data_IF_801626456917
#
_entry.id   IF_801626456917
#
_cell.length_a   1.000
_cell.length_b   1.000
_cell.length_c   1.000
_cell.angle_alpha   90.00
_cell.angle_beta   90.00
_cell.angle_gamma   90.00
#
_symmetry.space_group_name_H-M   'P 1'
#
loop_
_entity.id
_entity.type
_entity.pdbx_description
1 polymer ?
#
# COMPACT_ATOMS: atom_id res chain seq x y z
N UNK A 1 -16.94 25.21 1.21
CA UNK A 1 -16.79 23.70 1.95
C UNK A 1 -18.27 22.98 1.76
N UNK A 2 -18.75 21.90 0.73
CA UNK A 2 -20.38 21.52 0.93
C UNK A 2 -20.10 20.80 2.45
N UNK A 3 -20.82 21.04 2.96
CA UNK A 3 -21.27 20.42 4.47
C UNK A 3 -21.43 18.82 4.45
N UNK A 4 -21.69 18.21 3.20
CA UNK A 4 -21.95 16.63 3.06
C UNK A 4 -20.70 15.68 3.57
N UNK A 5 -19.07 16.77 3.16
CA UNK A 5 -18.23 15.78 3.58
C UNK A 5 -16.93 16.27 4.39
N UNK A 6 -17.92 17.44 5.25
CA UNK A 6 -17.12 17.87 6.64
C UNK A 6 -16.85 16.13 7.95
N UNK A 7 -16.98 15.10 7.95
CA UNK A 7 -16.69 14.07 8.59
C UNK A 7 -15.12 13.82 8.04
N UNK A 8 -14.94 13.52 6.03
CA UNK A 8 -14.05 13.49 5.36
C UNK A 8 -13.02 13.88 5.80
N UNK A 9 -12.67 15.58 6.29
CA UNK A 9 -11.82 15.90 6.81
C UNK A 9 -11.24 16.65 8.12
N UNK A 10 -12.26 15.57 8.80
CA UNK A 10 -11.77 15.71 10.44
C UNK A 10 -10.51 14.77 10.94
N UNK A 11 -9.89 15.40 11.65
CA UNK A 11 -8.40 14.81 11.79
C UNK A 11 -8.59 13.69 12.79
N UNK A 12 -7.87 12.38 12.60
CA UNK A 12 -7.69 11.06 13.23
C UNK A 12 -6.36 10.87 13.77
N UNK A 13 -6.28 9.90 14.17
CA UNK A 13 -4.16 9.68 15.12
C UNK A 13 -4.15 8.51 14.52
N UNK A 14 -2.66 8.22 13.70
CA UNK A 14 -2.53 6.77 13.59
C UNK A 14 -1.16 6.47 15.20
N UNK A 15 -1.11 6.32 15.60
CA UNK A 15 -0.72 6.26 17.34
C UNK A 15 -0.58 7.57 18.06
N UNK A 16 0.52 7.86 17.94
CA UNK A 16 0.51 9.66 18.34
C UNK A 16 0.79 10.40 17.30
N UNK A 17 0.86 9.90 15.76
CA UNK A 17 0.68 10.75 14.36
C UNK A 17 -0.80 11.11 14.64
N UNK A 18 -0.97 12.68 14.31
CA UNK A 18 -2.34 12.89 13.41
C UNK A 18 -1.79 13.51 12.36
N UNK A 19 -3.25 12.67 11.75
CA UNK A 19 -3.36 13.15 10.34
C UNK A 19 -4.96 14.07 9.88
N UNK A 20 -3.94 14.91 9.17
CA UNK A 20 -5.24 15.90 9.10
C UNK A 20 -6.65 15.59 8.01
N UNK A 21 -6.52 14.64 7.68
CA UNK A 21 -8.25 13.99 7.20
C UNK A 21 -8.38 12.47 7.14
N UNK A 22 -9.32 12.16 6.26
CA UNK A 22 -9.46 10.59 6.37
C UNK A 22 -8.94 9.92 4.89
N UNK A 23 -8.27 10.59 4.26
CA UNK A 23 -7.87 10.08 2.56
C UNK A 23 -6.45 9.90 2.70
N UNK A 24 -6.04 8.45 2.46
CA UNK A 24 -4.47 8.11 2.45
C UNK A 24 -4.62 8.04 1.16
N UNK A 25 -3.30 8.34 0.70
CA UNK A 25 -3.09 7.79 -0.61
C UNK A 25 -1.76 6.26 -0.20
N UNK A 26 -2.62 5.39 -0.62
CA UNK A 26 -2.44 3.35 -0.34
C UNK A 26 -1.00 3.54 -1.06
N UNK A 27 -0.28 2.41 0.16
CA UNK A 27 1.44 2.24 -0.69
C UNK A 27 1.08 2.05 -2.06
N UNK A 28 1.97 2.52 -3.18
CA UNK A 28 2.28 2.25 -4.30
C UNK A 28 2.88 2.99 -4.87
N UNK A 29 4.08 2.21 -4.73
CA UNK A 29 5.43 2.39 -5.50
C UNK A 29 4.89 2.24 -7.58
N UNK A 30 6.16 3.03 -8.51
CA UNK A 30 5.48 3.30 -9.15
C UNK A 30 7.36 2.57 -10.10
N UNK A 31 8.01 1.65 -10.94
CA UNK A 31 9.08 1.03 -11.47
C UNK A 31 9.67 2.43 -12.09
N UNK A 32 10.86 2.73 -12.50
CA UNK A 32 11.89 3.70 -12.56
C UNK A 32 11.47 5.08 -11.67
N UNK A 33 11.06 5.22 -10.38
CA UNK A 33 11.19 5.69 -9.52
C UNK A 33 12.33 6.49 -8.66
N UNK A 34 13.00 4.81 -8.71
CA UNK A 34 14.30 4.78 -7.80
C UNK A 34 15.78 5.24 -8.52
N UNK A 35 16.35 5.46 -7.66
CA UNK A 35 17.96 5.73 -8.73
C UNK A 35 18.72 4.14 -8.40
N UNK A 36 20.09 4.09 -9.35
CA UNK A 36 20.90 3.20 -8.38
C UNK A 36 20.91 2.73 -7.46
N UNK A 37 20.90 3.29 -6.54
CA UNK A 37 20.80 3.21 -4.80
C UNK A 37 19.87 3.22 -3.94
N UNK A 38 18.85 2.62 -4.94
CA UNK A 38 17.40 2.37 -4.18
C UNK A 38 16.91 3.73 -3.58
N UNK A 39 17.19 4.59 -3.62
CA UNK A 39 16.85 5.91 -3.00
C UNK A 39 15.67 6.35 -4.12
N UNK A 40 14.52 7.13 -3.60
CA UNK A 40 13.53 7.98 -4.19
C UNK A 40 14.68 8.75 -5.42
N UNK A 41 14.00 8.90 -6.87
CA UNK A 41 14.81 10.04 -7.75
C UNK A 41 13.53 11.33 -7.45
N UNK A 42 14.17 12.39 -8.54
CA UNK A 42 13.21 13.42 -8.33
C UNK A 42 11.98 13.08 -8.73
N UNK A 43 11.61 12.45 -9.51
CA UNK A 43 10.00 11.83 -10.08
C UNK A 43 9.32 11.17 -9.00
N UNK A 44 10.01 10.30 -8.49
CA UNK A 44 9.47 9.66 -7.59
C UNK A 44 8.99 10.34 -6.41
N UNK A 45 9.99 11.83 -5.76
CA UNK A 45 9.80 12.34 -5.28
C UNK A 45 8.51 13.32 -5.37
N UNK A 46 8.76 13.96 -7.05
CA UNK A 46 7.61 14.70 -7.80
C UNK A 46 5.95 14.28 -7.62
N UNK A 47 6.27 12.59 -7.75
CA UNK A 47 5.20 11.47 -7.16
C UNK A 47 4.23 11.71 -6.22
N UNK A 48 4.81 11.44 -5.18
CA UNK A 48 4.29 11.62 -3.84
C UNK A 48 3.98 12.98 -3.60
N UNK A 49 5.01 14.06 -3.53
CA UNK A 49 4.61 15.59 -3.66
C UNK A 49 2.64 15.85 -4.16
N UNK A 50 2.47 15.74 -5.53
CA UNK A 50 1.93 16.16 -6.11
C UNK A 50 0.59 15.37 -5.19
N UNK A 51 0.59 14.23 -4.95
CA UNK A 51 -0.79 13.97 -4.44
C UNK A 51 -0.96 14.72 -2.62
N UNK A 52 0.35 14.97 -1.74
CA UNK A 52 0.48 15.81 -0.88
C UNK A 52 -0.02 17.17 -1.57
N UNK A 53 0.17 17.85 -2.32
CA UNK A 53 -0.59 18.72 -2.72
C UNK A 53 -2.06 18.83 -3.24
N UNK A 54 -2.27 17.84 -3.59
CA UNK A 54 -3.33 17.13 -3.72
C UNK A 54 -4.82 16.99 -2.89
N UNK A 55 -3.77 16.86 -1.29
CA UNK A 55 -4.68 17.22 -0.10
C UNK A 55 -4.89 15.75 1.00
N UNK A 56 -4.04 14.91 0.12
CA UNK A 56 -3.79 13.68 1.32
C UNK A 56 -3.56 14.04 2.56
N UNK A 57 -3.81 13.47 3.40
CA UNK A 57 -3.72 13.33 4.99
C UNK A 57 -2.24 12.79 5.32
N UNK A 58 -2.62 11.60 4.25
CA UNK A 58 -0.35 10.57 4.37
C UNK A 58 -0.35 10.12 3.26
N UNK A 59 0.62 10.15 2.73
CA UNK A 59 0.90 9.38 1.77
C UNK A 59 1.84 8.14 2.60
N UNK A 60 1.54 6.49 1.78
CA UNK A 60 2.31 5.47 2.01
C UNK A 60 3.00 5.10 0.73
N UNK A 61 4.39 5.33 1.03
CA UNK A 61 5.62 5.06 0.07
C UNK A 61 5.39 3.06 -0.58
N UNK A 62 5.50 3.07 -1.90
CA UNK A 62 5.54 1.40 -1.61
C UNK A 62 6.60 0.87 -1.46
N UNK A 63 6.11 -0.80 -1.70
CA UNK A 63 7.31 -2.09 -1.03
C UNK A 63 8.57 -1.06 -0.74
N UNK A 64 9.44 -1.38 0.45
CA UNK A 64 10.99 -0.75 -0.06
C UNK A 64 11.21 -2.50 0.26
N UNK A 65 12.44 -3.15 -0.24
CA UNK A 65 12.89 -3.90 0.03
C UNK A 65 14.08 -4.28 0.77
N UNK A 66 13.96 -4.73 1.71
CA UNK A 66 15.23 -3.54 2.91
C UNK A 66 16.53 -5.15 3.34
N UNK A 67 16.37 -6.50 2.52
CA UNK A 67 17.53 -7.25 2.87
C UNK A 67 18.05 -7.58 1.62
N UNK A 68 19.59 -7.00 2.18
CA UNK A 68 20.86 -7.59 0.97
C UNK A 68 21.26 -8.88 1.66
N UNK A 69 20.99 -9.60 2.20
CA UNK A 69 21.79 -10.43 3.16
C UNK A 69 21.05 -11.91 2.92
N UNK A 70 19.45 -12.06 2.66
CA UNK A 70 18.96 -13.13 2.12
C UNK A 70 18.74 -13.42 1.24
N UNK A 71 18.14 -12.37 0.88
CA UNK A 71 17.67 -12.25 -0.62
C UNK A 71 18.47 -10.83 -1.18
N UNK A 72 18.80 -11.07 -2.60
CA UNK A 72 19.21 -9.82 -3.36
C UNK A 72 18.31 -8.84 -4.31
N UNK A 73 17.86 -7.85 -3.91
CA UNK A 73 16.99 -7.09 -4.65
C UNK A 73 17.61 -6.33 -5.72
N UNK A 74 17.25 -6.21 -6.83
CA UNK A 74 17.89 -4.88 -7.72
C UNK A 74 17.75 -3.70 -7.47
N UNK A 75 18.18 -2.71 -7.07
CA UNK A 75 18.36 -1.25 -5.81
C UNK A 75 17.42 -0.62 -7.11
N UNK A 76 17.22 -0.55 -8.46
CA UNK A 76 16.81 0.26 -9.66
C UNK A 76 15.38 -0.36 -9.35
N UNK A 77 15.34 -1.52 -9.39
CA UNK A 77 13.48 -1.80 -9.19
C UNK A 77 12.53 -1.79 -7.96
N UNK A 78 13.40 -1.83 -7.09
CA UNK A 78 12.31 -1.15 -5.78
C UNK A 78 12.87 -0.43 -4.93
N UNK A 79 12.70 0.77 -4.25
CA UNK A 79 12.90 1.20 -2.68
C UNK A 79 14.09 0.06 -1.93
N UNK A 80 15.12 0.75 -1.49
CA UNK A 80 15.90 -0.05 -0.98
C UNK A 80 16.85 0.87 -0.02
N UNK A 81 16.14 0.91 1.32
CA UNK A 81 17.10 2.18 2.00
C UNK A 81 18.13 1.35 2.93
N UNK A 82 18.74 0.26 2.68
CA UNK A 82 19.78 -0.43 3.58
C UNK A 82 21.14 -0.46 2.16
N UNK A 83 20.66 -0.65 1.04
CA UNK A 83 21.81 -0.42 -0.06
C UNK A 83 22.59 0.75 -0.02
N UNK A 84 22.03 2.19 0.30
CA UNK A 84 23.32 2.85 0.26
C UNK A 84 22.45 4.27 1.58
N UNK A 85 22.38 4.19 2.64
CA UNK A 85 22.00 5.06 3.58
C UNK A 85 21.72 6.19 3.29
N UNK A 86 23.08 6.73 3.52
CA UNK A 86 23.50 8.23 3.36
C UNK A 86 22.31 8.90 2.06
N UNK A 87 22.32 7.83 1.23
CA UNK A 87 21.66 8.51 -0.28
C UNK A 87 19.95 8.32 0.48
N UNK A 88 19.81 7.68 0.59
CA UNK A 88 18.50 6.82 1.22
C UNK A 88 17.76 8.19 1.80
N UNK A 89 18.46 8.77 3.10
CA UNK A 89 18.40 9.40 4.46
C UNK A 89 18.15 10.92 3.59
N UNK A 90 19.02 10.94 2.72
CA UNK A 90 19.02 12.56 1.93
C UNK A 90 17.47 13.00 0.65
N UNK A 91 17.43 11.95 0.24
CA UNK A 91 16.38 11.82 -0.85
C UNK A 91 14.77 12.05 0.19
N UNK A 92 14.58 10.56 0.94
CA UNK A 92 13.85 10.46 2.18
C UNK A 92 13.19 11.93 2.73
N UNK A 93 14.21 12.60 3.50
CA UNK A 93 14.29 13.65 4.31
C UNK A 93 13.29 15.31 3.18
N UNK A 94 13.60 15.13 1.49
CA UNK A 94 13.95 15.92 1.05
C UNK A 94 11.90 15.48 0.59
N UNK A 95 11.57 14.47 0.42
CA UNK A 95 10.39 14.33 0.11
C UNK A 95 9.38 14.47 1.16
N UNK A 96 9.97 14.23 2.93
CA UNK A 96 9.21 14.45 3.92
C UNK A 96 9.26 16.32 4.21
N UNK A 97 10.09 16.78 3.68
CA UNK A 97 9.87 18.56 3.72
C UNK A 97 9.16 18.92 2.74
N UNK A 98 9.10 18.11 1.38
CA UNK A 98 7.99 18.72 0.73
C UNK A 98 6.81 18.14 0.63
N UNK A 99 6.35 16.93 1.11
CA UNK A 99 4.87 16.81 1.68
C UNK A 99 4.50 17.10 2.67
N UNK A 100 5.35 17.56 3.68
CA UNK A 100 4.71 18.29 5.51
C UNK A 100 4.62 20.23 4.61
N UNK A 101 5.46 20.44 4.01
CA UNK A 101 4.70 21.81 3.62
C UNK A 101 3.32 21.53 2.92
N UNK A 102 2.01 20.82 2.72
CA UNK A 102 0.84 20.80 2.27
C UNK A 102 0.27 20.32 3.82
N UNK A 103 0.96 19.67 5.22
CA UNK A 103 0.76 19.30 6.14
C UNK A 103 0.37 17.73 6.25
N UNK A 104 1.00 17.30 5.19
CA UNK A 104 0.79 15.47 4.60
C UNK A 104 2.22 14.74 5.45
N UNK A 105 1.72 13.65 5.98
CA UNK A 105 2.24 13.05 6.95
C UNK A 105 3.17 11.90 5.92
N UNK A 106 4.33 11.18 5.93
CA UNK A 106 4.63 10.54 5.42
C UNK A 106 4.66 8.97 5.69
N UNK A 107 4.64 8.21 5.26
CA UNK A 107 4.83 6.85 5.82
C UNK A 107 5.96 5.82 4.85
N UNK A 108 6.43 4.97 5.45
CA UNK A 108 7.90 3.85 4.41
C UNK A 108 7.29 2.55 4.44
N UNK A 109 6.73 2.08 3.28
CA UNK A 109 6.34 0.59 3.85
C UNK A 109 7.86 -0.76 3.33
N UNK A 110 7.67 -1.60 4.63
CA UNK A 110 9.05 -2.19 4.02
C UNK A 110 8.12 -3.27 4.05
N UNK A 111 8.97 -4.69 3.55
CA UNK A 111 8.72 -5.87 2.76
C UNK A 111 9.94 -6.87 3.41
N UNK A 112 9.16 -8.29 4.22
CA UNK A 112 10.46 -9.17 4.21
C UNK A 112 10.44 -10.02 3.00
N UNK A 113 9.61 -9.99 1.63
CA UNK A 113 9.82 -10.95 0.97
C UNK A 113 8.61 -11.23 0.18
N UNK A 114 8.62 -11.86 -1.12
CA UNK A 114 7.52 -12.12 -2.13
C UNK A 114 7.41 -13.57 -1.82
N UNK A 115 7.19 -14.39 -0.84
CA UNK A 115 7.30 -15.51 -0.30
C UNK A 115 6.60 -16.09 -1.55
N UNK A 116 5.75 -17.37 -1.52
CA UNK A 116 5.19 -18.05 -2.56
C UNK A 116 4.76 -17.25 -3.82
N UNK A 117 4.58 -15.66 -4.00
CA UNK A 117 4.34 -15.27 -5.19
C UNK A 117 5.79 -15.23 -5.84
N UNK A 118 6.77 -15.50 -5.27
CA UNK A 118 7.80 -15.50 -6.20
C UNK A 118 8.62 -16.08 -6.24
N UNK A 119 8.94 -16.63 -7.33
CA UNK A 119 9.37 -18.19 -8.49
C UNK A 119 11.03 -18.05 -7.48
N UNK A 120 11.24 -19.29 -6.94
CA UNK A 120 12.50 -19.41 -6.22
C UNK A 120 12.96 -18.84 -4.79
N UNK A 121 11.78 -18.24 -4.32
CA UNK A 121 11.74 -17.06 -2.83
C UNK A 121 11.73 -18.14 -1.91
N UNK A 122 12.05 -17.42 -0.53
CA UNK A 122 11.79 -18.33 0.67
C UNK A 122 10.79 -18.27 1.14
N UNK A 123 9.68 -19.57 1.39
CA UNK A 123 8.55 -18.90 2.35
C UNK A 123 8.33 -19.80 3.60
N UNK A 124 7.57 -20.06 4.49
CA UNK A 124 7.48 -20.46 5.97
C UNK A 124 7.76 -22.03 5.55
N UNK A 125 7.10 -22.47 4.77
CA UNK A 125 7.41 -23.89 4.19
C UNK A 125 7.35 -24.42 2.55
N UNK A 126 8.06 -25.49 1.94
CA UNK A 126 8.09 -25.84 1.21
C UNK A 126 6.47 -26.32 0.56
N UNK A 127 5.98 -24.94 -0.12
CA UNK A 127 4.94 -24.87 -0.85
C UNK A 127 4.92 -24.55 -1.89
N UNK A 128 3.75 -24.91 -3.18
CA UNK A 128 3.44 -24.73 -4.13
C UNK A 128 4.17 -23.21 -4.76
N UNK A 129 4.73 -22.68 -5.51
CA UNK A 129 5.31 -21.57 -5.83
C UNK A 129 3.19 -20.93 -6.91
N UNK A 130 3.15 -19.69 -6.43
CA UNK A 130 1.90 -18.82 -7.44
C UNK A 130 2.73 -19.39 -8.92
N UNK A 131 1.35 -19.98 -9.79
CA UNK A 131 1.25 -20.16 -11.21
C UNK A 131 2.56 -20.72 -11.50
N UNK A 132 3.05 -21.32 -10.53
CA UNK A 132 3.86 -22.07 -10.69
C UNK A 132 3.52 -24.04 -10.01
N UNK A 133 2.27 -24.49 -10.29
CA UNK A 133 2.09 -25.37 -9.21
C UNK A 133 2.91 -26.49 -8.97
N UNK A 134 4.22 -26.78 -10.59
CA UNK A 134 4.86 -27.81 -10.14
C UNK A 134 6.34 -27.46 -9.71
N UNK A 135 6.07 -26.24 -9.31
CA UNK A 135 7.57 -25.95 -8.37
C UNK A 135 7.56 -25.69 -6.97
N UNK A 136 8.54 -25.85 -6.44
CA UNK A 136 7.93 -25.02 -4.50
C UNK A 136 8.84 -24.28 -4.01
N UNK A 137 8.23 -23.54 -3.42
CA UNK A 137 9.43 -22.35 -2.22
C UNK A 137 10.51 -23.16 -1.88
N UNK A 138 11.44 -22.48 -1.41
CA UNK A 138 12.57 -22.77 0.04
C UNK A 138 11.96 -22.92 1.21
N UNK A 139 12.26 -23.14 2.36
CA UNK A 139 11.87 -23.22 3.36
C UNK A 139 13.09 -22.02 4.01
N UNK A 140 12.04 -20.94 4.82
CA UNK A 140 13.45 -20.60 5.51
C UNK A 140 13.99 -20.74 7.11
N UNK A 141 14.80 -20.79 7.01
CA UNK A 141 15.47 -21.29 7.92
C UNK A 141 15.41 -19.92 9.38
N UNK A 142 15.09 -19.87 10.84
CA UNK A 142 15.12 -19.06 11.72
C UNK A 142 16.13 -18.16 11.57
N UNK A 143 17.25 -18.82 11.61
CA UNK A 143 18.70 -17.91 11.18
C UNK A 143 18.25 -16.69 10.47
N UNK A 144 17.58 -16.96 9.00
CA UNK A 144 17.44 -16.34 8.02
C UNK A 144 16.01 -15.28 8.29
N UNK A 145 15.05 -15.60 8.97
CA UNK A 145 13.97 -14.89 9.63
C UNK A 145 14.57 -14.25 10.50
N UNK A 146 15.40 -13.78 11.81
CA UNK A 146 16.30 -13.33 12.49
C UNK A 146 16.41 -12.07 11.57
N UNK A 147 17.39 -12.26 10.71
CA UNK A 147 18.59 -11.56 9.56
C UNK A 147 17.29 -10.51 9.46
N UNK A 148 16.05 -11.29 8.40
CA UNK A 148 15.12 -10.33 7.59
C UNK A 148 14.34 -9.22 9.11
N UNK A 149 14.03 -9.63 9.68
CA UNK A 149 13.69 -9.29 10.70
C UNK A 149 14.80 -7.53 11.35
N UNK A 150 15.69 -7.99 11.34
CA UNK A 150 17.08 -7.35 12.06
C UNK A 150 17.22 -6.19 10.09
N UNK A 151 17.09 -6.28 9.28
CA UNK A 151 17.29 -5.47 8.72
C UNK A 151 16.05 -4.87 8.72
N UNK A 152 15.10 -5.39 8.27
CA UNK A 152 13.12 -4.32 8.52
C UNK A 152 13.37 -2.95 10.08
N UNK A 153 13.78 -3.81 10.68
CA UNK A 153 13.86 -2.75 12.23
C UNK A 153 15.04 -2.09 11.91
N UNK A 154 16.26 -2.14 10.99
CA UNK A 154 17.29 -0.92 10.15
C UNK A 154 16.64 -0.21 9.63
N UNK A 155 15.65 -0.69 8.47
CA UNK A 155 14.94 0.39 7.58
C UNK A 155 13.97 1.22 8.63
N UNK A 156 13.25 0.90 9.43
CA UNK A 156 12.17 1.30 10.01
C UNK A 156 13.21 2.53 10.99
N UNK A 157 14.45 2.97 11.56
CA UNK A 157 15.01 3.52 12.20
C UNK A 157 15.63 4.16 11.48
N UNK A 158 16.14 3.89 10.00
CA UNK A 158 16.52 5.04 8.91
C UNK A 158 15.23 6.08 8.42
N UNK A 159 14.05 5.41 8.23
CA UNK A 159 12.53 6.14 7.98
C UNK A 159 12.64 6.87 9.00
N UNK A 160 12.75 6.70 10.06
CA UNK A 160 12.35 7.49 11.61
C UNK A 160 13.99 8.66 10.92
N UNK A 161 15.04 8.59 11.24
CA UNK A 161 15.55 9.32 11.28
C UNK A 161 16.09 10.18 9.68
N UNK A 162 14.85 10.00 8.72
CA UNK A 162 14.64 10.59 7.32
C UNK A 162 13.67 11.53 7.96
N UNK A 163 12.79 11.66 9.05
CA UNK A 163 11.39 12.35 9.72
C UNK A 163 10.08 11.47 8.98
N UNK A 164 10.30 10.26 8.42
CA UNK A 164 9.22 10.01 8.44
C UNK A 164 8.04 9.62 9.69
N UNK A 165 7.02 9.99 9.78
CA UNK A 165 5.62 9.78 10.76
C UNK A 165 5.70 8.15 11.30
N UNK A 166 5.84 7.60 10.24
CA UNK A 166 5.91 6.00 10.67
C UNK A 166 6.09 5.02 9.44
N UNK A 167 5.93 3.66 10.08
CA UNK A 167 6.15 2.53 8.95
C UNK A 167 4.85 1.38 8.51
N UNK A 168 4.73 1.00 7.87
CA UNK A 168 3.80 0.18 7.27
C UNK A 168 4.16 -1.05 6.80
N UNK A 169 3.85 -2.23 7.36
CA UNK A 169 4.96 -3.39 7.24
C UNK A 169 4.14 -3.86 6.09
N UNK A 170 4.47 -4.04 4.99
CA UNK A 170 4.22 -4.74 3.86
C UNK A 170 4.09 -6.39 3.93
N UNK A 171 3.22 -7.06 4.56
CA UNK A 171 2.83 -7.59 5.52
C UNK A 171 1.88 -9.24 5.41
N UNK A 172 0.82 -8.87 6.11
CA UNK A 172 -0.08 -9.72 6.20
C UNK A 172 -1.26 -9.90 5.10
N UNK A 173 -0.97 -9.54 3.96
CA UNK A 173 -1.76 -9.39 2.89
C UNK A 173 -1.21 -9.75 1.44
N UNK A 174 -2.20 -10.01 0.36
CA UNK A 174 -2.13 -10.60 -0.69
C UNK A 174 -1.12 -12.00 -0.79
N UNK A 175 -0.72 -13.05 -0.17
CA UNK A 175 0.19 -13.78 0.13
C UNK A 175 1.69 -13.47 -0.18
N UNK A 176 2.35 -12.59 0.66
CA UNK A 176 3.51 -12.01 0.47
C UNK A 176 4.07 -13.07 1.71
N UNK A 177 5.36 -13.21 1.63
CA UNK A 177 5.91 -13.89 3.02
C UNK A 177 5.68 -14.13 4.77
N UNK A 178 5.03 -12.34 4.94
CA UNK A 178 4.72 -12.36 6.38
C UNK A 178 3.12 -12.81 6.47
N UNK A 179 2.34 -13.13 5.25
CA UNK A 179 1.22 -13.60 5.10
C UNK A 179 1.24 -14.88 5.03
N UNK A 180 2.41 -15.60 4.15
CA UNK A 180 2.15 -16.90 4.46
C UNK A 180 2.76 -17.55 5.67
N UNK A 181 3.26 -17.00 6.83
CA UNK A 181 3.69 -17.10 8.03
C UNK A 181 2.13 -17.46 8.66
N UNK A 182 1.12 -16.45 8.59
CA UNK A 182 0.14 -16.45 9.26
C UNK A 182 -1.12 -17.38 8.74
N UNK A 183 -1.05 -17.86 7.51
CA UNK A 183 -1.94 -18.66 6.75
C UNK A 183 -1.31 -20.60 6.93
N UNK A 184 -2.58 -20.94 7.56
CA UNK A 184 -1.67 -23.07 8.02
C UNK A 184 -1.57 -23.76 6.77
N UNK A 185 -2.54 -23.30 5.15
CA UNK A 185 -2.40 -24.11 4.33
C UNK A 185 -0.98 -23.76 3.72
N UNK A 186 -0.10 -22.45 4.43
CA UNK A 186 1.25 -22.05 3.20
C UNK A 186 2.29 -22.08 4.38
N UNK A 187 2.17 -22.46 5.57
CA UNK A 187 2.83 -22.77 7.04
C UNK A 187 2.85 -24.11 7.58
N UNK A 188 3.61 -25.19 7.18
CA UNK A 188 3.76 -26.43 7.98
C UNK A 188 4.78 -26.03 9.05
N UNK A 189 5.27 -25.27 9.50
CA UNK A 189 6.63 -25.21 10.41
C UNK A 189 5.86 -25.76 11.93
N UNK A 190 6.87 -26.56 12.43
CA UNK A 190 6.89 -27.24 13.65
C UNK A 190 7.52 -26.37 15.56
N UNK A 191 7.88 -25.35 14.60
CA UNK A 191 8.91 -24.28 15.41
C UNK A 191 7.78 -23.68 16.16
N UNK A 192 8.82 -22.51 16.61
CA UNK A 192 8.25 -21.28 17.22
C UNK A 192 7.46 -20.59 16.54
N UNK A 193 7.45 -20.53 15.19
CA UNK A 193 7.16 -19.88 13.78
C UNK A 193 5.72 -20.56 13.24
N UNK A 194 5.68 -21.64 13.28
CA UNK A 194 4.22 -22.33 12.90
C UNK A 194 2.78 -23.07 13.92
N UNK A 195 2.48 -23.83 13.80
CA UNK A 195 1.48 -24.05 14.34
C UNK A 195 0.14 -23.45 15.04
N UNK A 196 0.18 -23.08 16.20
CA UNK A 196 -1.15 -22.08 16.76
C UNK A 196 -0.78 -20.67 15.89
N UNK A 197 -1.63 -20.14 16.43
CA UNK A 197 -1.73 -18.50 15.85
C UNK A 197 -0.96 -17.57 16.41
N UNK A 198 -0.88 -17.75 17.61
CA UNK A 198 0.38 -16.95 18.14
C UNK A 198 1.64 -16.96 17.51
N UNK A 199 1.97 -18.16 17.65
CA UNK A 199 3.15 -18.62 16.86
C UNK A 199 3.27 -18.35 15.21
N UNK A 200 2.12 -18.44 14.58
CA UNK A 200 2.12 -17.70 13.40
C UNK A 200 2.19 -16.38 13.00
N UNK A 201 1.73 -15.55 13.96
CA UNK A 201 1.97 -13.92 14.40
C UNK A 201 3.44 -13.78 14.83
N UNK A 202 3.82 -14.40 15.55
CA UNK A 202 5.06 -14.25 16.15
C UNK A 202 6.31 -13.23 15.24
N UNK A 203 6.01 -13.98 14.12
CA UNK A 203 7.33 -13.13 13.25
C UNK A 203 7.03 -11.20 12.69
N UNK A 204 5.79 -11.02 12.78
CA UNK A 204 5.58 -10.01 13.36
C UNK A 204 5.34 -8.92 14.52
N UNK A 205 5.04 -9.43 15.28
CA UNK A 205 4.99 -9.27 16.75
C UNK A 205 6.34 -8.88 17.14
N UNK A 206 7.18 -9.46 16.98
CA UNK A 206 8.61 -9.50 16.92
C UNK A 206 9.21 -8.54 16.62
N UNK A 207 9.20 -8.01 15.07
CA UNK A 207 9.22 -7.19 14.43
C UNK A 207 8.91 -5.58 14.84
N UNK A 208 7.19 -5.73 15.32
CA UNK A 208 6.62 -4.01 15.82
C UNK A 208 7.63 -3.78 17.39
N UNK A 209 7.49 -5.04 17.81
CA UNK A 209 8.38 -4.86 19.44
C UNK A 209 9.55 -4.23 19.26
N UNK A 210 10.29 -4.61 18.25
CA UNK A 210 11.96 -4.33 17.88
C UNK A 210 11.43 -2.87 17.24
N UNK A 211 10.83 -2.83 16.60
CA UNK A 211 11.27 -1.07 16.12
C UNK A 211 10.36 -0.50 16.98
N UNK A 212 9.70 -0.66 18.30
CA UNK A 212 9.79 0.37 19.48
C UNK A 212 9.96 0.50 20.06
N UNK A 213 11.15 -0.50 20.11
CA UNK A 213 12.22 -0.40 21.07
C UNK A 213 13.32 0.56 20.78
N UNK A 214 13.33 0.36 19.10
CA UNK A 214 14.57 1.38 18.41
C UNK A 214 14.05 2.85 18.01
N UNK A 215 12.69 2.83 17.63
CA UNK A 215 12.21 4.07 17.37
C UNK A 215 11.46 4.72 18.05
N UNK A 216 10.79 3.88 19.46
CA UNK A 216 10.34 4.32 19.76
C UNK A 216 8.70 5.05 19.74
N UNK A 217 7.82 4.75 21.00
CA UNK A 217 6.40 4.69 20.65
C UNK A 217 5.51 6.04 19.69
N UNK A 218 6.47 7.37 19.45
CA UNK A 218 6.06 8.11 19.02
C UNK A 218 5.97 7.71 17.29
N UNK A 219 7.06 6.75 16.54
CA UNK A 219 6.99 6.69 15.63
C UNK A 219 5.76 5.46 15.35
N UNK A 220 5.09 5.71 14.21
CA UNK A 220 3.76 4.82 14.20
C UNK A 220 3.93 3.45 13.37
N UNK A 221 3.97 2.00 13.52
CA UNK A 221 3.58 1.42 13.39
C UNK A 221 2.61 0.46 12.34
N UNK A 222 2.09 0.48 11.43
CA UNK A 222 1.11 0.27 10.49
C UNK A 222 1.27 -1.23 9.30
N UNK A 223 -0.09 -1.79 9.33
CA UNK A 223 0.26 -3.40 8.46
C UNK A 223 -0.86 -3.18 7.89
N UNK A 224 -0.31 -3.36 6.31
CA UNK A 224 -1.96 -4.43 5.61
C UNK A 224 -2.05 -5.38 6.29
N UNK A 225 -3.53 -6.05 6.09
CA UNK A 225 -3.91 -7.23 6.91
C UNK A 225 -5.17 -7.25 5.86
N UNK A 226 -4.92 -8.65 5.44
CA UNK A 226 -5.76 -9.11 4.42
C UNK A 226 -7.09 -9.81 5.63
N UNK A 227 -8.13 -9.13 5.32
CA UNK A 227 -9.31 -9.93 5.88
C UNK A 227 -10.13 -11.21 5.64
N UNK A 228 -9.86 -11.74 4.18
CA UNK A 228 -10.33 -12.54 3.81
C UNK A 228 -9.31 -12.99 2.66
N UNK A 229 -8.85 -14.57 2.61
CA UNK A 229 -7.89 -15.03 1.43
C UNK A 229 -9.15 -14.91 0.27
N UNK A 230 -9.72 -15.34 -0.06
CA UNK A 230 -11.12 -16.19 -1.01
C UNK A 230 -10.17 -16.93 -2.30
N UNK A 231 -9.57 -17.92 -1.34
CA UNK A 231 -8.83 -19.18 -1.95
C UNK A 231 -9.66 -20.38 -1.52
N UNK A 232 -9.70 -21.12 -1.96
CA UNK A 232 -10.64 -23.29 -2.05
C UNK A 232 -9.22 -24.26 -1.92
N UNK A 233 -7.93 -23.37 -2.16
CA UNK A 233 -6.54 -24.39 -2.55
C UNK A 233 -5.67 -23.26 -2.74
N UNK A 234 -4.52 -23.80 -2.69
CA UNK A 234 -3.24 -22.86 -3.44
C UNK A 234 -3.78 -22.66 -4.83
N UNK A 235 -3.28 -21.58 -5.91
CA UNK A 235 -3.58 -21.53 -6.79
C UNK A 235 -5.18 -21.61 -7.62
N UNK A 236 -5.80 -21.99 -6.44
CA UNK A 236 -7.23 -21.61 -6.49
C UNK A 236 -8.13 -20.22 -5.81
N UNK A 237 -8.31 -19.66 -7.10
CA UNK A 237 -9.31 -18.05 -6.26
C UNK A 237 -11.14 -18.80 -6.35
N UNK A 238 -11.26 -17.88 -5.30
CA UNK A 238 -12.84 -18.55 -5.01
C UNK A 238 -13.47 -16.92 -5.03
N UNK A 239 -14.58 -16.98 -6.30
CA UNK A 239 -16.14 -15.38 -6.34
C UNK A 239 -15.96 -15.24 -4.96
N UNK A 240 -17.02 -16.34 -4.43
CA UNK A 240 -17.82 -16.01 -3.32
C UNK A 240 -17.41 -16.33 -1.93
N UNK A 241 -15.87 -16.70 -1.83
CA UNK A 241 -15.08 -17.05 -0.40
C UNK A 241 -15.69 -17.62 0.33
N UNK A 242 -16.69 -18.79 -0.45
CA UNK A 242 -16.78 -20.12 0.17
C UNK A 242 -16.13 -21.60 0.38
N UNK A 243 -16.23 -22.21 1.30
CA UNK A 243 -14.78 -23.10 1.50
C UNK A 243 -13.77 -22.49 1.40
N UNK A 244 -13.54 -21.66 2.89
CA UNK A 244 -12.21 -20.47 2.32
C UNK A 244 -11.34 -21.65 3.05
N UNK A 245 -10.27 -21.79 2.23
CA UNK A 245 -8.79 -22.77 2.63
C UNK A 245 -7.57 -21.77 3.52
N UNK A 246 -7.60 -20.44 2.79
CA UNK A 246 -6.92 -19.61 3.36
C UNK A 246 -7.03 -18.82 5.07
N UNK A 247 -7.11 -17.35 5.05
CA UNK A 247 -7.76 -16.79 6.41
C UNK A 247 -9.14 -16.30 6.19
N UNK A 248 -9.50 -16.61 6.73
CA UNK A 248 -10.95 -16.32 7.31
C UNK A 248 -11.25 -15.11 8.20
N UNK A 249 -12.42 -14.25 8.09
CA UNK A 249 -12.65 -12.95 8.72
C UNK A 249 -12.41 -13.38 10.35
N UNK A 250 -13.33 -13.86 10.94
CA UNK A 250 -12.91 -14.72 12.70
C UNK A 250 -11.22 -14.76 12.46
N UNK A 251 -10.58 -15.61 11.54
CA UNK A 251 -8.58 -15.60 11.88
C UNK A 251 -8.51 -14.19 11.81
N UNK A 252 -8.79 -13.85 10.84
CA UNK A 252 -7.56 -11.88 10.70
C UNK A 252 -8.38 -11.14 12.11
N UNK A 253 -9.85 -11.20 12.97
CA UNK A 253 -10.03 -10.54 13.86
C UNK A 253 -8.83 -11.09 15.13
N UNK A 254 -9.17 -12.38 14.89
CA UNK A 254 -8.09 -13.12 16.44
C UNK A 254 -6.68 -12.03 15.89
N UNK A 255 -6.29 -12.38 14.73
CA UNK A 255 -4.78 -11.69 14.25
C UNK A 255 -4.58 -10.26 14.59
N UNK A 256 -5.92 -9.06 14.10
CA UNK A 256 -5.89 -7.83 14.10
C UNK A 256 -5.88 -7.67 16.02
N UNK A 257 -6.21 -8.24 17.10
CA UNK A 257 -6.22 -8.07 18.64
C UNK A 257 -4.35 -8.56 18.83
N UNK A 258 -3.98 -9.67 18.20
CA UNK A 258 -2.82 -9.86 18.75
C UNK A 258 -1.53 -8.86 17.99
N UNK A 259 -2.21 -7.98 16.82
CA UNK A 259 -1.03 -7.15 16.61
C UNK A 259 -1.11 -5.79 17.53
N UNK A 260 -2.45 -5.44 17.33
CA UNK A 260 -2.91 -4.50 18.59
C UNK A 260 -2.20 -4.44 19.88
N UNK A 261 -1.87 -5.33 20.07
CA UNK A 261 -1.65 -6.10 21.52
C UNK A 261 0.10 -6.00 21.87
N UNK A 262 0.36 -6.27 20.03
CA UNK A 262 1.81 -5.81 19.97
C UNK A 262 2.54 -4.40 19.76
N UNK A 263 1.60 -3.92 19.62
CA UNK A 263 1.68 -2.30 19.49
C UNK A 263 1.43 -1.93 17.97
N UNK A 264 1.07 -2.45 16.85
CA UNK A 264 0.59 -1.81 15.84
C UNK A 264 -0.76 -0.73 15.92
N UNK A 265 -0.41 0.35 15.26
CA UNK A 265 -0.81 1.73 15.75
C UNK A 265 -2.65 1.87 14.30
N UNK A 266 -2.59 1.42 13.23
CA UNK A 266 -3.53 0.78 12.50
C UNK A 266 -2.93 -0.43 11.60
N UNK A 267 -4.22 -1.01 11.15
CA UNK A 267 -4.80 -1.70 9.91
C UNK A 267 -4.97 -0.85 8.95
N UNK A 268 -4.58 -1.31 7.60
CA UNK A 268 -4.79 -0.96 6.42
C UNK A 268 -5.60 -2.64 5.30
N UNK A 269 -6.90 -2.28 6.24
CA UNK A 269 -7.57 -3.97 5.76
C UNK A 269 -7.77 -3.95 4.32
N UNK A 270 -7.12 -5.30 4.02
CA UNK A 270 -7.20 -5.65 2.49
C UNK A 270 -7.72 -6.79 2.56
N UNK A 271 -8.26 -7.52 1.34
CA UNK A 271 -8.58 -8.73 0.45
C UNK A 271 -8.27 -9.16 -0.28
N UNK A 272 -8.12 -10.52 -0.32
CA UNK A 272 -7.86 -11.72 -1.44
C UNK A 272 -6.16 -11.93 -1.31
N UNK A 273 -5.73 -12.44 -2.12
CA UNK A 273 -4.14 -12.67 -2.39
C UNK A 273 -4.01 -12.95 -3.81
N UNK A 274 -2.48 -12.95 -4.47
CA UNK A 274 -2.52 -13.27 -5.68
C UNK A 274 -3.61 -14.66 -6.57
N UNK A 275 -3.54 -15.81 -5.62
CA UNK A 275 -4.47 -16.52 -5.82
C UNK A 275 -6.37 -16.07 -6.13
N UNK A 276 -6.38 -14.96 -6.15
CA UNK A 276 -7.88 -14.34 -5.81
C UNK A 276 -7.83 -12.80 -6.62
N UNK A 277 -7.05 -12.43 -7.38
CA UNK A 277 -6.49 -11.40 -7.26
C UNK A 277 -7.50 -10.58 -8.18
N UNK A 278 -8.33 -10.95 -8.34
CA UNK A 278 -9.82 -10.00 -8.95
C UNK A 278 -10.48 -9.40 -7.45
N UNK A 279 -9.79 -9.86 -6.29
CA UNK A 279 -10.31 -9.42 -4.82
C UNK A 279 -9.30 -7.98 -4.34
N UNK A 280 -8.20 -8.72 -4.23
CA UNK A 280 -6.77 -7.68 -4.26
C UNK A 280 -6.77 -6.86 -4.69
N UNK A 281 -6.65 -6.70 -6.17
CA UNK A 281 -7.21 -5.60 -6.73
C UNK A 281 -8.24 -5.50 -7.88
N UNK A 282 -9.30 -5.20 -7.27
CA UNK A 282 -10.07 -5.25 -8.11
C UNK A 282 -10.46 -4.89 -9.61
N UNK A 283 -11.25 -5.54 -10.48
CA UNK A 283 -11.38 -4.99 -12.03
C UNK A 283 -12.38 -3.79 -11.82
N UNK A 284 -12.68 -3.25 -13.07
CA UNK A 284 -13.88 -2.66 -13.13
C UNK A 284 -15.29 -3.27 -12.66
N UNK A 285 -15.72 -4.21 -13.22
CA UNK A 285 -16.44 -5.02 -13.21
C UNK A 285 -17.12 -5.79 -11.71
N UNK A 286 -15.81 -5.56 -10.50
CA UNK A 286 -15.97 -5.63 -8.92
C UNK A 286 -16.63 -4.69 -8.53
N UNK A 287 -17.40 -5.06 -7.60
CA UNK A 287 -18.64 -3.48 -6.80
C UNK A 287 -17.48 -2.45 -6.42
N UNK A 288 -17.86 -1.53 -5.90
CA UNK A 288 -17.13 -0.52 -5.26
C UNK A 288 -17.33 -1.02 -3.86
N UNK A 289 -16.22 -0.72 -2.93
CA UNK A 289 -16.58 -1.07 -1.60
C UNK A 289 -16.77 -2.90 -1.33
N UNK A 290 -16.91 -3.30 -2.20
CA UNK A 290 -17.05 -4.86 -1.84
C UNK A 290 -16.60 -5.60 -0.70
N UNK A 291 -15.46 -5.42 -0.02
CA UNK A 291 -15.41 -5.72 1.52
C UNK A 291 -15.65 -4.72 2.38
N UNK A 292 -16.24 -3.57 2.11
CA UNK A 292 -16.14 -2.75 3.19
C UNK A 292 -16.81 -3.58 4.90
N UNK A 293 -17.93 -4.24 4.26
CA UNK A 293 -18.95 -4.73 5.68
C UNK A 293 -17.86 -5.66 6.43
N UNK A 294 -17.06 -6.66 5.41
CA UNK A 294 -15.61 -7.78 6.18
C UNK A 294 -14.47 -6.46 7.01
N UNK A 295 -14.56 -5.48 6.69
CA UNK A 295 -13.77 -4.38 7.52
C UNK A 295 -14.44 -4.01 8.34
N UNK A 296 -15.74 -3.99 8.59
CA UNK A 296 -16.21 -3.30 9.74
C UNK A 296 -16.22 -4.72 11.01
N UNK A 297 -16.47 -5.56 10.36
CA UNK A 297 -16.27 -6.65 11.40
C UNK A 297 -15.08 -6.87 12.11
N UNK A 298 -14.15 -6.26 11.84
CA UNK A 298 -12.14 -6.39 12.02
C UNK A 298 -12.71 -5.04 13.09
N UNK A 299 -13.06 -4.05 12.97
CA UNK A 299 -12.99 -2.57 13.37
C UNK A 299 -14.14 -2.14 14.40
N UNK A 300 -15.01 -3.17 14.99
CA UNK A 300 -15.59 -3.58 15.62
C UNK A 300 -14.97 -4.29 16.80
N UNK A 301 -13.97 -5.06 16.39
CA UNK A 301 -13.34 -5.84 17.51
C UNK A 301 -11.81 -5.35 17.77
N UNK A 302 -11.50 -3.87 17.23
CA UNK A 302 -10.04 -3.43 17.91
C UNK A 302 -10.37 -1.92 17.86
N UNK A 303 -9.41 -1.75 18.91
CA UNK A 303 -9.19 -0.05 19.36
C UNK A 303 -8.32 0.62 18.65
N UNK A 304 -8.03 0.29 17.93
CA UNK A 304 -6.85 1.09 16.74
C UNK A 304 -7.70 1.13 15.43
N UNK A 305 -7.00 2.70 14.84
CA UNK A 305 -7.52 3.06 13.16
C UNK A 305 -7.42 1.67 12.62
N UNK A 306 -8.84 1.29 11.62
CA UNK A 306 -8.88 0.70 10.29
C UNK A 306 -9.17 0.90 9.17
N UNK A 307 -8.49 1.39 7.91
CA UNK A 307 -8.42 2.54 7.04
C UNK A 307 -9.13 1.16 5.38
N UNK A 308 -9.46 1.73 5.43
CA UNK A 308 -10.62 0.77 3.91
C UNK A 308 -9.96 1.00 2.73
N UNK A 309 -9.00 -0.24 2.37
CA UNK A 309 -8.88 -0.42 0.79
C UNK A 309 -9.52 -0.87 -0.17
N UNK A 310 -9.19 -1.31 -1.27
CA UNK A 310 -10.44 -1.39 -2.35
C UNK A 310 -11.69 -1.41 -2.57
N UNK A 311 -11.60 -0.46 -4.15
CA UNK A 311 -12.10 0.09 -5.07
C UNK A 311 -13.18 1.18 -3.70
N UNK A 312 -12.57 2.30 -2.91
CA UNK A 312 -12.88 3.28 -2.55
C UNK A 312 -12.73 4.54 -2.98
N UNK A 313 -12.70 4.44 -4.65
CA UNK A 313 -12.47 5.65 -5.07
C UNK A 313 -13.81 6.29 -5.50
N UNK A 314 -14.80 6.50 -4.91
CA UNK A 314 -16.46 6.92 -4.61
C UNK A 314 -16.32 8.15 -3.66
N UNK A 315 -16.41 9.56 -3.49
CA UNK A 315 -15.99 10.25 -2.73
C UNK A 315 -18.09 10.23 -1.85
N UNK A 316 -19.03 9.77 -2.23
CA UNK A 316 -20.10 9.21 -1.48
C UNK A 316 -19.83 7.50 -0.76
N UNK A 317 -19.40 6.82 -1.80
CA UNK A 317 -18.64 5.60 -0.89
C UNK A 317 -18.09 5.84 0.75
N UNK A 318 -16.86 6.71 0.16
CA UNK A 318 -15.82 7.18 1.42
C UNK A 318 -16.35 7.80 2.55
N UNK A 319 -17.73 8.63 1.84
CA UNK A 319 -18.59 9.29 3.25
C UNK A 319 -19.26 8.05 3.51
N UNK A 320 -19.46 7.03 3.28
CA UNK A 320 -20.85 6.03 4.02
C UNK A 320 -19.93 5.01 4.89
N UNK A 321 -18.64 5.30 4.22
CA UNK A 321 -17.61 4.41 4.92
C UNK A 321 -17.22 4.85 6.84
N UNK A 322 -16.95 6.18 6.38
CA UNK A 322 -16.53 6.50 7.92
C UNK A 322 -17.74 7.24 8.74
N UNK A 323 -18.54 7.82 8.15
CA UNK A 323 -20.20 8.53 8.25
C UNK A 323 -20.43 7.21 9.36
N UNK A 324 -20.49 6.24 8.20
CA UNK A 324 -21.23 4.96 8.97
C UNK A 324 -20.51 4.12 10.58
N UNK A 325 -19.26 4.30 10.78
CA UNK A 325 -18.40 3.69 11.33
C UNK A 325 -17.53 2.67 10.95
N UNK A 326 -17.77 2.29 9.71
CA UNK A 326 -17.74 1.07 9.33
C UNK A 326 -15.88 1.47 9.32
N UNK A 327 -15.33 1.80 9.14
CA UNK A 327 -14.12 2.21 9.35
C UNK A 327 -13.51 3.89 9.57
N UNK A 328 -12.41 4.09 9.97
CA UNK A 328 -11.78 5.32 10.41
C UNK A 328 -11.00 6.02 9.11
N UNK A 329 -11.28 5.32 8.03
CA UNK A 329 -10.16 6.11 6.87
C UNK A 329 -10.27 5.31 5.66
N UNK A 330 -10.12 6.25 4.46
CA UNK A 330 -10.14 5.15 3.02
C UNK A 330 -8.54 5.41 2.31
N UNK A 331 -7.94 4.24 2.15
CA UNK A 331 -6.74 4.58 1.44
C UNK A 331 -7.20 4.06 -0.34
N UNK A 332 -6.55 5.04 -0.75
CA UNK A 332 -6.41 5.60 -2.31
C UNK A 332 -5.14 5.39 -2.88
N UNK A 333 -5.21 4.28 -3.85
CA UNK A 333 -4.09 3.84 -4.59
C UNK A 333 -4.15 4.11 -5.84
N UNK A 334 -5.04 3.37 -6.90
CA UNK A 334 -5.47 3.86 -8.26
C UNK A 334 -6.37 5.19 -8.33
N UNK A 335 -7.11 5.26 -7.46
CA UNK A 335 -7.97 6.69 -7.74
C UNK A 335 -6.60 7.74 -7.49
N UNK A 336 -5.87 7.67 -6.41
CA UNK A 336 -4.71 8.79 -6.36
C UNK A 336 -3.57 8.89 -7.58
N UNK A 337 -3.82 7.34 -8.34
CA UNK A 337 -3.18 7.61 -9.57
C UNK A 337 -3.78 8.57 -11.00
N UNK A 338 -4.74 8.65 -11.18
CA UNK A 338 -6.30 8.31 -11.78
C UNK A 338 -6.44 10.22 -11.48
N UNK A 339 -7.04 10.78 -10.16
CA UNK A 339 -6.99 11.88 -9.51
C UNK A 339 -5.91 12.23 -8.60
N UNK A 340 -4.69 12.77 -8.66
CA UNK A 340 -4.13 13.13 -7.73
C UNK A 340 -4.49 13.91 -6.65
N UNK A 341 -5.48 15.26 -6.94
CA UNK A 341 -6.45 16.01 -6.49
C UNK A 341 -7.70 15.34 -5.96
N UNK A 342 -7.96 14.21 -6.01
CA UNK A 342 -9.23 13.73 -5.35
C UNK A 342 -9.84 14.41 -4.13
N UNK A 343 -9.27 14.23 -2.62
CA UNK A 343 -9.66 15.01 -1.71
C UNK A 343 -9.92 16.32 -2.18
N UNK A 344 -9.19 17.05 -2.39
CA UNK A 344 -8.87 19.07 -3.10
C UNK A 344 -10.12 19.00 -3.54
N UNK A 345 -10.46 18.21 -4.60
CA UNK A 345 -11.89 18.70 -5.47
C UNK A 345 -13.05 18.15 -4.33
N UNK A 346 -12.80 17.11 -3.39
CA UNK A 346 -14.25 16.55 -3.06
C UNK A 346 -13.99 18.67 -1.55
N UNK A 347 -12.78 18.54 -1.04
CA UNK A 347 -13.08 19.99 -0.31
C UNK A 347 -13.40 21.22 -1.02
N UNK A 348 -13.46 21.59 -2.21
CA UNK A 348 -13.88 22.81 -2.85
C UNK A 348 -15.11 22.60 -3.53
N UNK A 349 -16.15 20.79 -3.07
CA UNK A 349 -17.02 21.45 -3.19
C UNK A 349 -17.27 20.94 -4.95
N UNK A 350 -16.65 19.86 -5.64
CA UNK A 350 -16.72 20.21 -7.63
C UNK A 350 -16.17 18.45 -7.17
N UNK A 351 -16.73 17.67 -6.33
CA UNK A 351 -16.62 16.03 -6.63
C UNK A 351 -16.65 15.41 -8.31
N UNK A 352 -17.62 15.79 -8.76
CA UNK A 352 -18.08 16.05 -10.07
C UNK A 352 -16.76 16.10 -11.42
N UNK A 353 -15.64 17.11 -10.64
CA UNK A 353 -14.29 17.11 -12.01
C UNK A 353 -13.54 16.00 -10.78
N UNK A 354 -13.50 14.70 -9.85
CA UNK A 354 -12.78 13.92 -9.89
C UNK A 354 -12.75 13.17 -11.34
N UNK A 355 -11.39 13.18 -11.41
CA UNK A 355 -11.18 11.59 -12.46
C UNK A 355 -11.42 10.35 -12.06
N UNK A 356 -12.11 9.56 -12.50
CA UNK A 356 -12.42 8.21 -11.94
C UNK A 356 -11.14 6.77 -12.38
N UNK A 357 -10.65 6.46 -11.29
CA UNK A 357 -10.38 5.02 -11.76
C UNK A 357 -11.26 4.01 -11.77
N UNK A 358 -11.24 3.54 -13.26
CA UNK A 358 -11.92 3.01 -14.31
C UNK A 358 -11.80 1.28 -14.12
N UNK A 359 -10.84 0.86 -13.14
CA UNK A 359 -10.57 -0.48 -12.77
C UNK A 359 -9.95 -1.11 -14.12
N UNK A 360 -9.30 -0.77 -14.88
CA UNK A 360 -8.98 -1.57 -15.94
C UNK A 360 -7.74 -1.85 -15.55
N UNK A 361 -6.91 -1.72 -14.83
CA UNK A 361 -5.31 -2.49 -14.24
C UNK A 361 -4.23 -2.40 -15.24
N UNK A 362 -4.30 -1.87 -16.85
CA UNK A 362 -3.81 -1.48 -17.38
C UNK A 362 -2.31 -0.81 -17.45
N UNK A 363 -2.69 0.48 -17.13
CA UNK A 363 -1.54 1.52 -16.66
C UNK A 363 -0.31 1.36 -15.74
N UNK A 364 -1.23 0.95 -14.57
CA UNK A 364 -0.88 0.39 -13.08
C UNK A 364 -0.62 -1.01 -12.57
N UNK A 365 -0.82 -1.96 -12.71
CA UNK A 365 -0.47 -2.68 -12.70
C UNK A 365 0.25 -3.72 -13.73
N UNK A 366 -0.66 -3.64 -14.37
CA UNK A 366 -0.14 -4.36 -16.05
C UNK A 366 0.98 -3.64 -16.47
N UNK A 367 1.90 -2.20 -16.25
CA UNK A 367 3.09 -2.08 -16.81
C UNK A 367 3.80 -2.52 -15.25
N UNK A 368 3.79 -2.07 -13.78
CA UNK A 368 4.86 -2.31 -13.29
C UNK A 368 4.65 -3.79 -12.96
N UNK A 369 3.64 -4.75 -12.97
CA UNK A 369 4.00 -5.91 -12.46
C UNK A 369 4.20 -7.04 -13.52
N UNK A 370 3.52 -6.98 -14.25
CA UNK A 370 3.26 -8.05 -15.83
C UNK A 370 4.33 -7.68 -16.61
N UNK A 371 4.58 -6.03 -16.78
CA UNK A 371 5.67 -5.92 -18.23
C UNK A 371 6.85 -5.68 -17.35
N UNK A 372 7.05 -5.33 -16.08
CA UNK A 372 8.42 -4.53 -15.24
C UNK A 372 8.58 -3.19 -16.27
N UNK A 373 7.51 -2.08 -16.08
CA UNK A 373 7.68 -0.93 -17.14
C UNK A 373 7.51 -0.10 -15.93
N UNK A 374 7.70 1.32 -16.32
CA UNK A 374 6.97 2.64 -15.67
C UNK A 374 5.64 2.15 -15.35
N UNK A 375 5.23 2.73 -14.48
CA UNK A 375 3.89 2.17 -14.15
C UNK A 375 2.76 4.15 -14.59
N UNK A 376 1.70 4.40 -14.78
CA UNK A 376 0.92 4.69 -15.30
C UNK A 376 -0.41 4.94 -15.09
N UNK A 377 -1.12 5.73 -15.54
CA UNK A 377 -2.74 5.14 -16.02
C UNK A 377 -3.21 5.96 -17.36
N UNK A 378 -4.55 4.82 -17.86
CA UNK A 378 -5.24 5.38 -18.94
C UNK A 378 -6.22 6.04 -18.77
N UNK A 379 -6.13 7.05 -17.43
CA UNK A 379 -7.10 8.00 -17.40
C UNK A 379 -6.68 9.21 -17.41
N UNK A 380 -5.38 9.26 -17.31
CA UNK A 380 -4.38 10.23 -16.77
C UNK A 380 -3.11 10.28 -16.93
N UNK A 381 -3.21 10.87 -18.47
CA UNK A 381 -1.41 10.65 -19.04
C UNK A 381 -0.42 11.08 -18.58
N UNK A 382 -0.71 11.97 -16.94
CA UNK A 382 0.48 12.72 -16.03
C UNK A 382 0.94 11.88 -14.97
N UNK A 383 0.14 10.58 -15.14
CA UNK A 383 0.44 9.48 -14.12
C UNK A 383 1.87 9.20 -14.03
N UNK A 384 2.68 9.31 -12.63
CA UNK A 384 4.22 8.75 -12.88
C UNK A 384 5.05 10.03 -14.07
N UNK A 385 4.38 11.48 -14.21
CA UNK A 385 5.13 12.27 -15.17
C UNK A 385 5.28 13.26 -14.80
N UNK A 386 4.66 13.64 -13.14
CA UNK A 386 4.36 15.15 -12.87
C UNK A 386 5.56 16.21 -12.63
N UNK A 387 6.74 15.57 -12.85
CA UNK A 387 7.74 16.48 -12.92
C UNK A 387 7.99 17.04 -14.12
N UNK A 388 7.38 16.53 -15.41
CA UNK A 388 7.65 16.67 -17.03
C UNK A 388 6.55 17.12 -17.41
N UNK A 389 5.84 17.03 -16.99
CA UNK A 389 4.17 17.40 -17.74
C UNK A 389 3.51 18.34 -17.07
N UNK A 390 3.94 19.12 -15.98
CA UNK A 390 3.11 20.41 -15.61
C UNK A 390 2.72 21.05 -16.46
N UNK A 391 1.49 21.54 -16.63
CA UNK A 391 1.44 22.64 -17.90
C UNK A 391 1.55 23.87 -17.12
N UNK A 392 2.65 24.96 -18.30
CA UNK A 392 2.83 25.82 -17.84
C UNK A 392 2.03 27.15 -18.93
N UNK A 393 1.90 28.29 -18.22
CA UNK A 393 1.21 29.01 -19.34
C UNK A 393 2.35 29.73 -20.21
N UNK A 394 2.14 29.60 -21.46
CA UNK A 394 3.12 30.15 -23.33
C UNK A 394 3.32 31.28 -22.77
N UNK A 395 4.37 31.43 -22.62
CA UNK A 395 5.19 32.74 -22.86
C UNK A 395 4.68 33.69 -24.23
N UNK A 396 4.36 33.18 -25.18
CA UNK A 396 3.85 33.50 -26.42
C UNK A 396 2.50 32.76 -26.69
N UNK A 397 1.54 33.29 -26.33
CA UNK A 397 0.38 32.29 -26.61
C UNK A 397 -0.04 32.54 -27.99
N UNK A 398 -0.14 31.05 -28.78
CA UNK A 398 -0.29 30.90 -29.65
C UNK A 398 -1.90 30.39 -30.55
N UNK A 399 -2.78 30.68 -31.60
CA UNK A 399 -3.76 29.52 -32.25
C UNK A 399 -3.09 28.45 -32.33
N UNK A 400 -3.53 27.24 -31.16
CA UNK A 400 -3.70 25.63 -31.67
C UNK A 400 -5.08 25.43 -32.38
N UNK A 401 -4.86 24.73 -33.59
CA UNK A 401 -5.62 23.73 -34.24
C UNK A 401 -5.79 22.35 -33.81
N UNK A 402 -7.11 21.80 -32.90
CA UNK A 402 -6.90 20.62 -32.67
C UNK A 402 -7.96 19.99 -33.55
N UNK A 403 -7.49 18.88 -34.44
CA UNK A 403 -7.68 18.24 -35.23
C UNK A 403 -8.16 16.37 -34.69
N UNK A 404 -9.87 16.35 -34.37
CA UNK A 404 -10.53 14.84 -33.74
C UNK A 404 -10.63 15.18 -32.70
N UNK A 405 -11.95 14.82 -32.13
CA UNK A 405 -12.77 15.07 -31.12
C UNK A 405 -12.61 14.18 -29.80
N UNK A 406 -11.49 13.18 -30.25
CA UNK A 406 -11.29 11.76 -29.25
C UNK A 406 -10.81 12.31 -27.77
N UNK A 407 -10.41 11.15 -27.62
CA UNK A 407 -9.63 11.39 -26.19
C UNK A 407 -8.51 12.27 -25.73
N UNK A 408 -7.79 12.12 -27.22
CA UNK A 408 -6.51 12.77 -27.36
C UNK A 408 -6.44 14.10 -27.19
N UNK A 409 -7.31 14.37 -28.48
CA UNK A 409 -7.79 15.62 -28.95
C UNK A 409 -8.32 16.24 -27.84
N UNK A 410 -9.32 16.20 -27.22
CA UNK A 410 -9.89 16.65 -25.92
C UNK A 410 -9.26 17.20 -24.63
N UNK A 411 -7.92 15.82 -24.56
CA UNK A 411 -7.10 16.42 -23.79
C UNK A 411 -6.06 17.04 -24.61
N UNK A 412 -5.93 17.51 -25.39
CA UNK A 412 -5.12 18.12 -26.14
C UNK A 412 -5.05 19.66 -25.70
N UNK A 413 -6.90 19.83 -26.68
CA UNK A 413 -7.13 21.49 -26.15
C UNK A 413 -7.87 22.10 -24.59
N UNK A 414 -8.07 20.84 -23.59
CA UNK A 414 -7.54 21.18 -22.27
C UNK A 414 -6.71 21.79 -21.56
N UNK A 415 -5.47 21.25 -22.10
CA UNK A 415 -4.14 21.33 -21.78
C UNK A 415 -3.69 22.77 -22.46
N UNK A 416 -4.08 23.38 -23.86
CA UNK A 416 -3.68 24.32 -24.50
C UNK A 416 -4.51 25.32 -23.94
#
# INVERSE_FOLDING_TARGET
>A
MSDKYNILFTPFNIGKQQIKNRFIMGPMGCNQMYDSYGALNNDGIAYYTERAKGGFGAVFLGVAMVDNLVDNYPPTLVENPLYAPGRYKKMASMLVERCGAYGTKVFGEVGMGGGRNSRGALAPSAVETFNFPNERNREITVDQIHKKQECMIKAAALMKDSGFAGVDLHAAHWGYLLDNFLMPIANHREDEYGGCLENRVRVITEMVEGIHQVCGSDFAVTIGLGVKSFITALNKGSLTGENEAGRTVEEAIEIAKLLEKAGVNAILADVGIYDSFYHACPPGYMPKGHALDLYAQVKEQVGIPVLARSRMGDPDLCLHAVESGKVDGVVLARPALADPYFPRKIEMGIPEKIRPCIGCNVGCYGNMVERGIAGGCAVNPRATRELNTRPRKAVNPRKIAVIGGGPAGMQAAITA
#
